data_IF_620114199172
#
_entry.id   IF_620114199172
#
_cell.length_a   1.000
_cell.length_b   1.000
_cell.length_c   1.000
_cell.angle_alpha   90.00
_cell.angle_beta   90.00
_cell.angle_gamma   90.00
#
_symmetry.space_group_name_H-M   'P 1'
#
loop_
_entity.id
_entity.type
_entity.pdbx_description
1 polymer ?
#
# COMPACT_ATOMS: atom_id res chain seq x y z
N UNK A 1 -17.00 -13.57 20.20
CA UNK A 1 -16.24 -13.27 18.89
C UNK A 1 -16.41 -11.63 18.31
N UNK A 2 -16.81 -10.39 18.97
CA UNK A 2 -16.48 -8.99 18.97
C UNK A 2 -15.34 -8.74 19.02
N UNK A 3 -14.12 -9.37 20.09
CA UNK A 3 -12.84 -8.43 20.24
C UNK A 3 -12.07 -8.58 19.37
N UNK A 4 -12.12 -9.68 18.60
CA UNK A 4 -11.14 -9.75 17.37
C UNK A 4 -11.58 -8.89 15.94
N UNK A 5 -12.53 -8.57 15.94
CA UNK A 5 -13.11 -7.57 15.08
C UNK A 5 -12.22 -5.83 15.17
N UNK A 6 -12.30 -6.10 16.73
CA UNK A 6 -12.30 -4.69 16.93
C UNK A 6 -10.42 -4.81 16.90
N UNK A 7 -10.19 -5.76 17.30
CA UNK A 7 -8.18 -5.54 17.30
C UNK A 7 -8.03 -5.00 15.60
N UNK A 8 -8.20 -6.06 14.28
CA UNK A 8 -8.25 -5.80 13.16
C UNK A 8 -8.34 -4.40 12.73
N UNK A 9 -9.61 -3.40 13.22
CA UNK A 9 -9.48 -2.35 12.68
C UNK A 9 -8.93 -1.42 13.54
N UNK A 10 -8.79 -1.86 14.90
CA UNK A 10 -7.27 -0.59 15.32
C UNK A 10 -5.66 -0.24 14.70
N UNK A 11 -5.34 -1.61 14.05
CA UNK A 11 -4.42 -1.16 13.23
C UNK A 11 -4.05 -0.74 11.77
N UNK A 12 -5.33 -0.72 11.58
CA UNK A 12 -5.51 0.35 9.62
C UNK A 12 -5.07 1.11 9.89
N UNK A 13 -4.84 2.52 10.74
CA UNK A 13 -4.37 3.34 10.75
C UNK A 13 -2.85 3.91 10.89
N UNK A 14 -2.22 3.16 11.35
CA UNK A 14 -0.47 3.12 11.71
C UNK A 14 -0.08 3.02 10.31
N UNK A 15 -0.05 4.29 9.34
CA UNK A 15 0.59 4.32 8.46
C UNK A 15 1.89 5.50 8.33
N UNK A 16 2.87 5.58 9.17
CA UNK A 16 4.05 7.28 8.74
C UNK A 16 4.00 7.10 7.32
N UNK A 17 2.97 8.41 7.25
CA UNK A 17 3.49 8.81 5.81
C UNK A 17 4.29 9.70 6.15
N UNK A 18 5.87 9.15 5.04
CA UNK A 18 7.02 9.54 5.19
C UNK A 18 6.68 10.85 4.15
N UNK A 19 7.54 11.90 4.87
CA UNK A 19 7.46 13.17 4.48
C UNK A 19 8.00 13.60 3.12
N UNK A 20 6.89 13.99 2.22
CA UNK A 20 7.37 14.90 0.66
C UNK A 20 7.81 13.81 -0.50
N UNK A 21 6.60 13.24 -1.08
CA UNK A 21 6.83 12.69 -2.44
C UNK A 21 6.87 13.58 -3.69
N UNK A 22 8.05 14.29 -3.53
CA UNK A 22 8.37 15.25 -4.88
C UNK A 22 8.01 14.71 -6.13
N UNK A 23 7.80 15.58 -6.85
CA UNK A 23 7.20 15.18 -8.72
C UNK A 23 8.33 14.69 -9.05
N UNK A 24 8.59 13.47 -8.92
CA UNK A 24 9.58 13.04 -9.49
C UNK A 24 10.37 11.54 -9.06
N UNK A 25 9.74 11.24 -7.48
CA UNK A 25 10.48 10.23 -6.87
C UNK A 25 10.18 8.48 -7.31
N UNK A 26 10.89 7.67 -7.47
CA UNK A 26 10.57 6.43 -8.16
C UNK A 26 9.98 5.89 -7.07
N UNK A 27 8.52 5.29 -7.21
CA UNK A 27 7.92 4.43 -6.26
C UNK A 27 8.33 2.96 -6.29
N UNK A 28 8.45 1.72 -5.49
CA UNK A 28 8.36 0.82 -5.72
C UNK A 28 7.46 -0.03 -4.59
N UNK A 29 6.82 -0.85 -4.80
CA UNK A 29 5.82 -1.47 -3.53
C UNK A 29 6.17 -2.96 -3.64
N UNK A 30 6.43 -3.36 -2.84
CA UNK A 30 6.46 -4.91 -2.82
C UNK A 30 5.48 -5.58 -1.97
N UNK A 31 4.81 -6.74 -2.79
CA UNK A 31 3.68 -7.26 -2.27
C UNK A 31 2.65 -6.70 -2.32
N UNK A 32 2.05 -7.32 -3.98
CA UNK A 32 0.91 -6.97 -4.36
C UNK A 32 -0.72 -7.89 -4.29
N UNK A 33 -0.27 -7.87 -2.14
CA UNK A 33 -1.84 -8.34 -1.46
C UNK A 33 -2.29 -7.39 -1.70
N UNK A 34 -3.75 -6.85 -0.72
CA UNK A 34 -4.46 -6.08 -0.26
C UNK A 34 -3.97 -4.84 -0.13
N UNK A 35 -3.09 -4.66 0.67
CA UNK A 35 -2.31 -3.57 1.49
C UNK A 35 -1.64 -2.58 -0.29
N UNK A 36 -0.69 -3.87 -0.79
CA UNK A 36 0.23 -3.07 -1.69
C UNK A 36 -0.99 -2.89 -2.98
N UNK A 37 -1.74 -3.37 -3.52
CA UNK A 37 -2.56 -3.25 -4.81
C UNK A 37 -3.62 -1.76 -4.15
N UNK A 38 -4.10 -1.36 -2.98
CA UNK A 38 -5.33 -0.03 -2.35
C UNK A 38 -3.90 0.86 -2.47
N UNK A 39 -2.38 0.70 -2.32
CA UNK A 39 -1.29 1.75 -2.15
C UNK A 39 -1.35 2.12 -3.47
N UNK A 40 -1.16 1.06 -4.46
CA UNK A 40 -0.43 1.11 -5.78
C UNK A 40 -2.14 2.68 -6.33
N UNK A 41 -3.02 1.93 -6.33
CA UNK A 41 -4.42 2.40 -6.35
C UNK A 41 -4.43 4.24 -6.13
N UNK A 42 -4.10 4.54 -4.92
CA UNK A 42 -4.00 5.84 -4.45
C UNK A 42 -3.46 6.53 -5.40
N UNK A 43 -1.95 6.08 -5.50
CA UNK A 43 -0.76 6.59 -5.88
C UNK A 43 -1.13 6.59 -7.28
N UNK A 44 -1.55 5.96 -7.97
CA UNK A 44 -2.48 6.17 -9.77
C UNK A 44 -3.44 7.00 -9.35
N UNK A 45 -4.26 7.13 -8.72
CA UNK A 45 -4.77 8.68 -8.79
C UNK A 45 -4.80 9.80 -8.27
N UNK A 46 -3.21 9.70 -7.55
CA UNK A 46 -2.52 11.53 -7.10
C UNK A 46 -1.79 11.29 -8.48
N UNK A 47 -2.03 10.61 -9.59
CA UNK A 47 -0.90 10.74 -10.75
C UNK A 47 0.36 10.46 -10.79
N UNK A 48 0.74 9.93 -9.59
CA UNK A 48 2.02 9.07 -9.23
C UNK A 48 1.99 7.27 -10.14
N UNK A 49 3.49 7.60 -10.52
CA UNK A 49 3.70 6.15 -11.24
C UNK A 49 4.26 5.38 -9.99
N UNK A 50 4.05 4.53 -10.10
CA UNK A 50 4.63 3.06 -8.74
C UNK A 50 4.41 1.89 -9.78
N UNK A 51 5.86 0.95 -9.29
CA UNK A 51 6.05 -0.42 -9.90
C UNK A 51 5.72 -1.06 -8.63
N UNK A 52 5.21 -1.78 -9.01
CA UNK A 52 4.65 -3.07 -8.15
C UNK A 52 5.12 -4.71 -8.42
N UNK A 53 6.04 -5.14 -7.67
CA UNK A 53 6.28 -6.60 -7.47
C UNK A 53 6.12 -7.29 -6.05
N UNK A 54 5.84 -8.70 -6.80
CA UNK A 54 5.41 -9.94 -5.90
C UNK A 54 5.66 -10.78 -6.41
N UNK A 55 6.07 -11.42 -5.42
CA UNK A 55 7.08 -13.11 -5.66
C UNK A 55 6.34 -14.33 -6.01
N UNK A 56 4.77 -13.86 -6.50
CA UNK A 56 4.40 -15.36 -6.96
C UNK A 56 4.62 -15.40 -8.63
N UNK A 57 5.16 -16.41 -8.95
CA UNK A 57 5.17 -16.82 -10.01
C UNK A 57 3.79 -17.47 -10.37
N UNK A 58 3.23 -17.29 -11.43
CA UNK A 58 1.60 -17.75 -11.77
C UNK A 58 2.53 -18.45 -12.85
N UNK A 59 1.86 -19.76 -12.82
CA UNK A 59 2.17 -20.60 -14.14
C UNK A 59 0.90 -20.76 -14.84
#
# INVERSE_FOLDING_TARGET
>A
MSAYLNACRATQGVVSQGSGLSSGSKIVIVGAGAAGLSAAYYLKKAGVNAQVYEDQYRS
#
